data_IF_660428743061
#
_entry.id   IF_660428743061
#
_cell.length_a   1.000
_cell.length_b   1.000
_cell.length_c   1.000
_cell.angle_alpha   90.00
_cell.angle_beta   90.00
_cell.angle_gamma   90.00
#
_symmetry.space_group_name_H-M   'P 1'
#
loop_
_entity.id
_entity.type
_entity.pdbx_description
1 polymer ?
#
# COMPACT_ATOMS: atom_id res chain seq x y z
N UNK A 1 -13.02 13.63 -3.50
CA UNK A 1 -15.02 14.07 -2.46
C UNK A 1 -14.78 12.42 -1.88
N UNK A 2 -13.63 11.64 -2.81
CA UNK A 2 -14.20 9.95 -2.50
C UNK A 2 -13.59 9.52 -1.10
N UNK A 3 -12.10 9.92 -1.09
CA UNK A 3 -11.24 10.02 0.13
C UNK A 3 -11.48 10.35 1.52
N UNK A 4 -12.45 11.64 1.46
CA UNK A 4 -12.93 12.29 2.54
C UNK A 4 -13.87 11.68 2.96
N UNK A 5 -15.08 11.00 2.39
CA UNK A 5 -16.41 10.19 2.29
C UNK A 5 -15.43 8.68 2.96
N UNK A 6 -14.78 8.41 2.37
CA UNK A 6 -14.11 6.95 3.48
C UNK A 6 -13.91 6.99 4.39
N UNK A 7 -12.67 8.28 4.58
CA UNK A 7 -12.34 8.80 6.03
C UNK A 7 -13.62 8.83 6.89
N UNK A 8 -14.31 9.10 6.86
CA UNK A 8 -15.24 9.50 7.29
C UNK A 8 -16.08 8.19 8.06
N UNK A 9 -16.44 7.34 6.60
CA UNK A 9 -16.96 5.81 7.39
C UNK A 9 -15.86 5.19 8.50
N UNK A 10 -14.59 5.54 8.40
CA UNK A 10 -13.59 4.97 9.03
C UNK A 10 -13.65 5.35 10.84
N UNK A 11 -14.06 6.88 11.02
CA UNK A 11 -13.91 7.31 11.93
C UNK A 11 -14.29 6.80 12.94
N UNK A 12 -15.21 6.05 13.56
CA UNK A 12 -16.38 5.08 14.43
C UNK A 12 -16.15 3.78 14.15
N UNK A 13 -15.45 3.50 13.23
CA UNK A 13 -15.79 1.93 12.85
C UNK A 13 -15.16 0.85 13.33
N UNK A 14 -15.55 -0.04 13.70
CA UNK A 14 -15.36 -0.84 14.49
C UNK A 14 -14.74 -2.00 13.77
N UNK A 15 -13.46 -2.93 14.48
CA UNK A 15 -12.28 -3.26 13.37
C UNK A 15 -12.86 -4.30 12.69
N UNK A 16 -14.62 -4.63 12.93
CA UNK A 16 -15.02 -5.31 11.73
C UNK A 16 -15.20 -4.46 10.24
N UNK A 17 -15.80 -3.82 10.62
CA UNK A 17 -16.27 -2.64 10.29
C UNK A 17 -15.01 -1.88 9.14
N UNK A 18 -14.31 -1.54 9.83
CA UNK A 18 -12.91 -1.03 9.19
C UNK A 18 -12.61 -2.13 7.69
N UNK A 19 -12.51 -3.54 8.07
CA UNK A 19 -11.67 -4.46 7.81
C UNK A 19 -12.76 -4.60 6.04
N UNK A 20 -14.04 -4.24 6.46
CA UNK A 20 -15.44 -4.35 5.06
C UNK A 20 -15.08 -3.48 4.74
N UNK A 21 -14.89 -2.08 5.11
CA UNK A 21 -15.09 -1.04 4.54
C UNK A 21 -13.53 -0.76 3.35
N UNK A 22 -12.55 -1.24 4.02
CA UNK A 22 -10.84 -1.34 3.36
C UNK A 22 -11.27 -2.49 1.95
N UNK A 23 -11.43 -3.58 2.55
CA UNK A 23 -11.85 -4.25 1.58
C UNK A 23 -12.45 -4.01 0.37
N UNK A 24 -13.76 -3.19 0.53
CA UNK A 24 -14.59 -2.40 -0.35
C UNK A 24 -14.01 -1.29 -1.20
N UNK A 25 -13.24 -0.57 -0.84
CA UNK A 25 -12.30 0.31 -1.21
C UNK A 25 -11.33 -0.38 -2.34
N UNK A 26 -10.66 -0.89 -1.76
CA UNK A 26 -10.04 -1.94 -2.61
C UNK A 26 -10.66 -2.80 -3.98
N UNK A 27 -11.71 -3.07 -3.60
CA UNK A 27 -12.30 -3.54 -4.99
C UNK A 27 -12.92 -2.63 -5.74
N UNK A 28 -13.59 -1.06 -5.38
CA UNK A 28 -13.79 -0.23 -5.76
C UNK A 28 -12.41 0.48 -6.66
N UNK A 29 -11.32 0.93 -5.81
CA UNK A 29 -10.39 2.14 -6.39
C UNK A 29 -9.20 0.85 -7.03
N UNK A 30 -8.79 -0.42 -6.47
CA UNK A 30 -7.95 -0.74 -6.84
C UNK A 30 -7.72 -1.61 -7.86
N UNK A 31 -8.38 -1.25 -9.05
CA UNK A 31 -8.79 -1.81 -10.43
C UNK A 31 -7.89 -0.84 -11.57
N UNK A 32 -6.92 0.05 -11.36
CA UNK A 32 -5.80 0.75 -12.01
C UNK A 32 -4.76 -0.24 -11.53
N UNK A 33 -3.81 0.29 -12.90
CA UNK A 33 -2.60 -0.95 -12.95
C UNK A 33 -1.71 0.26 -12.07
N UNK A 34 -1.01 -1.07 -11.11
CA UNK A 34 0.35 -0.60 -10.63
C UNK A 34 1.63 -0.69 -11.21
N UNK A 35 1.72 -1.84 -12.33
CA UNK A 35 2.53 -1.87 -13.33
C UNK A 35 1.98 -2.09 -14.67
N UNK A 36 3.21 -2.22 -15.53
CA UNK A 36 2.10 -2.87 -17.10
C UNK A 36 1.54 -4.22 -16.89
N UNK A 37 1.69 -4.66 -15.99
CA UNK A 37 1.16 -6.16 -15.65
C UNK A 37 0.26 -6.76 -14.73
N UNK A 38 0.23 -5.94 -13.56
CA UNK A 38 -0.79 -5.98 -12.40
C UNK A 38 -1.59 -4.99 -11.71
N UNK A 39 -2.81 -4.89 -11.73
CA UNK A 39 -3.53 -3.66 -10.85
C UNK A 39 -3.11 -3.64 -9.20
N UNK A 40 -3.57 -2.85 -8.87
CA UNK A 40 -3.39 -2.18 -7.32
C UNK A 40 -3.77 -3.31 -6.51
N UNK A 41 -4.97 -3.38 -6.67
CA UNK A 41 -5.70 -5.06 -5.83
C UNK A 41 -5.01 -6.00 -5.79
N UNK A 42 -4.34 -6.60 -6.95
CA UNK A 42 -3.42 -7.54 -7.95
C UNK A 42 -2.08 -7.81 -6.47
N UNK A 43 -1.63 -6.78 -7.00
CA UNK A 43 -0.20 -6.51 -5.98
C UNK A 43 -0.18 -6.42 -4.62
N UNK A 44 -1.20 -5.50 -4.12
CA UNK A 44 -1.54 -5.86 -2.12
C UNK A 44 -2.04 -7.08 -2.42
N UNK A 45 -2.86 -7.83 -2.54
CA UNK A 45 -3.18 -9.61 -2.58
C UNK A 45 -2.28 -10.32 -2.83
N UNK A 46 -1.02 -10.11 -3.88
CA UNK A 46 -0.22 -11.25 -3.89
C UNK A 46 0.70 -11.07 -2.88
N UNK A 47 1.23 -9.56 -2.60
CA UNK A 47 2.19 -9.21 -1.26
C UNK A 47 1.40 -10.13 -0.21
N UNK A 48 0.27 -9.98 0.48
CA UNK A 48 -0.46 -10.44 1.30
C UNK A 48 -0.43 -11.79 1.10
N UNK A 49 -0.61 -12.64 0.33
CA UNK A 49 -0.51 -14.47 -0.20
C UNK A 49 1.09 -14.55 0.24
N UNK A 50 2.02 -13.54 -0.56
CA UNK A 50 2.93 -14.56 -0.20
C UNK A 50 3.91 -14.20 1.45
N UNK A 51 3.26 -13.37 1.75
CA UNK A 51 3.49 -13.04 3.62
C UNK A 51 2.77 -13.87 4.18
N UNK A 52 1.56 -14.27 3.74
CA UNK A 52 0.69 -15.59 4.89
C UNK A 52 1.65 -17.00 4.44
N UNK A 53 2.27 -17.17 3.60
CA UNK A 53 2.84 -18.50 2.99
C UNK A 53 3.91 -18.21 3.45
N UNK A 54 5.08 -17.59 4.05
CA UNK A 54 6.15 -17.37 4.47
C UNK A 54 6.39 -17.93 6.06
N UNK A 55 5.83 -16.77 7.00
CA UNK A 55 5.48 -17.02 8.72
C UNK A 55 4.80 -17.00 9.03
N UNK A 56 3.44 -16.69 8.04
CA UNK A 56 2.34 -15.96 8.65
C UNK A 56 1.84 -15.39 10.04
N UNK A 57 2.74 -14.67 9.80
CA UNK A 57 2.68 -13.25 10.61
C UNK A 57 1.75 -12.22 10.51
N UNK A 58 0.53 -12.05 11.25
CA UNK A 58 -0.09 -11.39 10.80
C UNK A 58 -0.18 -10.06 10.80
N UNK A 59 0.35 -9.29 11.77
CA UNK A 59 0.63 -7.80 11.14
C UNK A 59 1.74 -7.63 9.98
N UNK A 60 2.53 -8.84 9.54
CA UNK A 60 3.67 -8.91 8.47
C UNK A 60 2.25 -8.95 7.24
N UNK A 61 1.18 -9.49 6.98
CA UNK A 61 0.41 -9.65 6.47
C UNK A 61 -0.93 -8.81 5.81
N UNK A 62 -0.64 -7.98 7.17
CA UNK A 62 -1.57 -6.66 6.85
C UNK A 62 -0.57 -5.54 6.67
N UNK A 63 0.72 -5.45 6.85
CA UNK A 63 1.76 -4.39 6.46
C UNK A 63 1.31 -4.85 4.72
N UNK A 64 2.06 -5.86 4.77
CA UNK A 64 1.88 -6.35 2.98
C UNK A 64 0.69 -6.16 1.96
N UNK A 65 -0.27 -5.97 2.51
CA UNK A 65 -1.40 -5.72 2.00
C UNK A 65 -1.75 -4.18 1.90
N UNK A 66 -1.18 -3.65 2.76
CA UNK A 66 -2.13 -2.16 2.84
C UNK A 66 -0.43 -1.13 2.60
N UNK A 67 0.58 -1.52 2.52
CA UNK A 67 2.19 -0.86 2.07
C UNK A 67 1.63 0.55 1.00
N UNK A 68 1.03 0.04 0.01
CA UNK A 68 0.88 0.67 -1.03
C UNK A 68 -0.49 1.47 -1.23
N UNK A 69 -1.22 1.32 -0.14
CA UNK A 69 -2.96 2.15 0.13
C UNK A 69 -2.97 3.33 -0.03
N UNK A 70 -1.94 4.56 -0.08
CA UNK A 70 -1.26 5.89 -0.01
C UNK A 70 -1.69 6.26 -2.36
N UNK A 71 -1.28 5.44 -2.87
CA UNK A 71 -1.44 5.44 -3.99
C UNK A 71 -3.09 5.49 -4.45
N UNK A 72 -3.84 4.60 -3.31
CA UNK A 72 -5.43 4.80 -3.80
C UNK A 72 -6.11 6.06 -3.12
N UNK A 73 -5.29 6.53 -1.55
CA UNK A 73 -5.64 7.57 -1.04
C UNK A 73 -5.73 8.77 -1.66
N UNK A 74 -4.74 8.80 -2.80
CA UNK A 74 -4.08 10.54 -3.32
C UNK A 74 -4.21 10.30 -4.63
N UNK A 75 -5.47 8.91 -4.89
CA UNK A 75 -5.95 8.72 -6.18
C UNK A 75 -4.72 8.91 -7.56
N UNK A 76 -3.61 8.66 -7.11
CA UNK A 76 -2.54 8.45 -8.35
C UNK A 76 -2.46 8.01 -9.55
N UNK A 77 -3.45 7.44 -9.46
CA UNK A 77 -3.61 6.40 -11.22
C UNK A 77 -4.51 6.84 -11.75
N UNK A 78 -5.69 8.04 -11.52
CA UNK A 78 -6.44 7.81 -11.80
C UNK A 78 -6.72 9.12 -13.36
N UNK A 79 -6.00 10.10 -13.52
CA UNK A 79 -5.77 10.30 -14.55
C UNK A 79 -4.57 11.28 -14.78
N UNK A 80 -3.61 11.04 -15.43
CA UNK A 80 -2.34 11.76 -16.00
C UNK A 80 -0.77 11.32 -15.87
N UNK A 81 -0.37 11.45 -16.43
CA UNK A 81 1.15 11.36 -16.75
C UNK A 81 1.86 11.93 -15.90
N UNK A 82 1.41 12.43 -14.50
CA UNK A 82 2.24 13.35 -14.15
C UNK A 82 2.71 12.54 -12.79
N UNK A 83 1.69 11.97 -12.13
CA UNK A 83 2.74 10.66 -11.30
C UNK A 83 4.03 10.06 -11.21
N UNK A 84 4.59 10.70 -12.89
CA UNK A 84 5.87 10.16 -13.37
C UNK A 84 6.73 11.20 -12.95
N UNK A 85 6.04 12.19 -12.80
CA UNK A 85 6.74 13.63 -12.43
C UNK A 85 6.91 14.18 -10.98
N UNK A 86 6.31 13.72 -10.01
CA UNK A 86 6.43 13.99 -8.56
C UNK A 86 6.10 12.41 -7.87
N UNK A 87 6.84 12.53 -6.55
CA UNK A 87 6.97 11.82 -5.66
C UNK A 87 6.08 12.12 -4.54
N UNK A 88 4.61 11.62 -4.48
CA UNK A 88 3.78 12.41 -3.47
C UNK A 88 3.79 11.92 -1.96
N UNK A 89 5.11 10.63 -1.85
CA UNK A 89 5.67 9.98 -0.73
C UNK A 89 4.16 9.06 -0.11
N UNK A 90 3.67 8.11 -0.67
CA UNK A 90 2.79 7.50 -0.79
C UNK A 90 3.10 6.18 0.28
N UNK A 91 3.75 5.87 0.93
CA UNK A 91 4.42 5.00 1.84
C UNK A 91 3.86 6.16 3.54
N UNK A 92 4.26 7.62 3.14
CA UNK A 92 3.83 8.39 4.58
C UNK A 92 2.28 8.71 4.51
N UNK A 93 1.66 8.84 3.37
CA UNK A 93 0.12 8.95 3.41
C UNK A 93 -0.54 7.81 4.01
N UNK A 94 0.19 6.22 3.46
CA UNK A 94 -0.66 5.62 4.23
C UNK A 94 -0.67 4.65 5.51
N UNK A 95 1.02 5.68 6.04
CA UNK A 95 1.03 5.25 7.50
C UNK A 95 0.13 6.38 8.65
N UNK A 96 0.20 7.56 7.79
CA UNK A 96 -0.88 8.66 8.60
C UNK A 96 -1.93 8.28 8.74
N UNK A 97 -2.16 7.43 7.69
CA UNK A 97 -4.17 7.23 7.62
C UNK A 97 -4.13 5.69 8.43
N UNK A 98 -3.22 5.07 8.58
CA UNK A 98 -2.99 3.91 9.34
C UNK A 98 -3.07 3.92 10.36
N UNK A 99 -2.17 4.90 10.99
CA UNK A 99 -1.67 4.90 12.48
C UNK A 99 -2.77 4.65 13.62
N UNK A 100 -3.67 6.00 13.25
CA UNK A 100 -4.87 5.17 14.25
C UNK A 100 -5.93 4.02 14.48
N UNK A 101 -5.20 3.00 13.69
CA UNK A 101 -5.93 1.27 13.37
C UNK A 101 -4.77 0.58 13.54
N UNK A 102 -3.81 0.59 13.74
CA UNK A 102 -2.66 -0.05 13.50
C UNK A 102 -1.39 0.30 14.83
N UNK A 103 -1.08 -0.69 15.58
CA UNK A 103 0.24 -0.51 15.78
C UNK A 103 1.43 -0.23 15.00
N UNK A 104 2.76 -0.05 15.68
CA UNK A 104 3.91 0.07 14.92
C UNK A 104 4.23 -1.41 13.81
N UNK A 105 4.29 -2.81 14.45
CA UNK A 105 4.46 -3.47 13.73
C UNK A 105 3.96 -4.05 12.18
N UNK A 106 2.88 -2.57 12.20
CA UNK A 106 2.54 -2.82 10.82
C UNK A 106 2.72 -1.42 10.71
N UNK A 107 2.68 -0.45 11.25
CA UNK A 107 2.80 0.76 10.41
C UNK A 107 4.22 1.42 10.03
N UNK A 108 5.65 0.37 10.75
CA UNK A 108 6.54 0.65 10.50
C UNK A 108 6.87 0.93 9.01
N UNK A 109 6.69 -0.82 8.65
CA UNK A 109 6.73 -1.70 7.65
C UNK A 109 5.99 -0.75 6.16
N UNK A 110 5.36 -0.43 6.42
CA UNK A 110 4.55 0.25 5.65
C UNK A 110 5.17 1.92 5.57
N UNK A 111 5.82 2.51 6.21
CA UNK A 111 6.26 3.68 6.24
C UNK A 111 7.51 3.70 5.87
N UNK A 112 8.72 2.68 5.86
CA UNK A 112 9.87 2.42 5.83
C UNK A 112 9.64 1.45 4.56
N UNK A 113 9.23 0.76 3.31
CA UNK A 113 9.08 0.31 2.74
C UNK A 113 9.73 1.10 1.22
N UNK A 114 9.88 2.18 0.98
CA UNK A 114 10.40 2.78 0.15
C UNK A 114 12.07 3.28 0.69
N UNK A 115 12.06 3.38 2.08
CA UNK A 115 13.46 3.48 2.35
C UNK A 115 14.54 1.73 2.41
N UNK A 116 13.66 1.24 2.56
CA UNK A 116 13.82 -0.42 2.68
C UNK A 116 14.45 -0.94 1.10
N UNK A 117 13.67 -0.06 0.14
CA UNK A 117 13.83 -0.85 -1.35
C UNK A 117 15.27 0.27 -1.51
N UNK A 118 15.10 1.12 -1.44
CA UNK A 118 16.45 1.88 -1.73
C UNK A 118 17.51 1.42 -0.56
N UNK A 119 17.33 1.11 0.59
CA UNK A 119 18.65 0.04 0.94
C UNK A 119 19.10 -0.63 0.40
N UNK A 120 18.44 -1.42 0.29
CA UNK A 120 18.56 -2.95 -0.78
C UNK A 120 19.10 -2.41 -1.77
N UNK A 121 19.04 -1.24 -2.64
CA UNK A 121 19.55 -1.42 -3.69
C UNK A 121 20.55 -0.82 -3.45
N UNK A 122 21.01 0.24 -2.78
CA UNK A 122 22.82 0.58 -2.24
C UNK A 122 23.40 -0.62 -2.11
N UNK A 123 22.72 -1.57 -1.43
CA UNK A 123 24.12 -2.87 -0.66
C UNK A 123 23.77 -3.80 -1.38
N UNK A 124 22.52 -4.27 -2.53
CA UNK A 124 23.03 -5.14 -3.37
C UNK A 124 22.52 -5.13 -4.95
N UNK A 125 23.65 -4.84 -5.36
CA UNK A 125 23.89 -4.70 -6.76
C UNK A 125 22.22 -5.79 -7.38
N UNK A 126 22.05 -7.07 -7.15
CA UNK A 126 21.15 -7.93 -8.16
C UNK A 126 19.97 -7.55 -7.61
N UNK A 127 19.12 -7.01 -6.35
CA UNK A 127 18.28 -6.59 -5.89
C UNK A 127 17.96 -5.30 -7.06
N UNK A 128 18.62 -4.37 -6.62
CA UNK A 128 18.34 -2.82 -7.92
C UNK A 128 17.81 -3.60 -9.48
N UNK A 129 18.94 -4.80 -10.13
CA UNK A 129 18.84 -5.66 -11.20
C UNK A 129 17.69 -6.07 -11.33
N UNK A 130 16.78 -6.16 -10.37
CA UNK A 130 15.65 -7.28 -10.20
C UNK A 130 14.37 -6.23 -10.06
N UNK A 131 14.54 -5.01 -10.05
CA UNK A 131 13.33 -3.99 -9.42
C UNK A 131 12.72 -3.97 -11.14
N UNK A 132 11.42 -3.69 -10.63
CA UNK A 132 10.36 -3.19 -12.30
C UNK A 132 10.92 -1.54 -13.02
N UNK A 133 10.59 -1.74 -14.23
CA UNK A 133 10.45 -0.02 -14.81
C UNK A 133 9.43 1.15 -13.62
N UNK A 134 8.57 0.21 -12.72
CA UNK A 134 7.74 1.22 -11.53
C UNK A 134 8.01 1.07 -10.44
N UNK A 135 9.52 1.01 -10.30
CA UNK A 135 10.33 0.51 -8.73
C UNK A 135 11.03 2.16 -8.83
#
# INVERSE_FOLDING_TARGET
MIVADFKARLADATPQQFAIEMAAFFNEHGQTFYDESVRQIEHATQCAALAASEDGREDVIVAALLHDVGHLLEDEHAEDDAFLREDLFHEDVAADFLEPFFGPTVIDPILHHVAAKRYLCAVDRAYHDGLSPAS
#
